data_IF_437333555357
#
_entry.id   IF_437333555357
#
_cell.length_a   1.000
_cell.length_b   1.000
_cell.length_c   1.000
_cell.angle_alpha   90.00
_cell.angle_beta   90.00
_cell.angle_gamma   90.00
#
_symmetry.space_group_name_H-M   'P 1'
#
loop_
_entity.id
_entity.type
_entity.pdbx_description
1 polymer ?
#
# COMPACT_ATOMS: atom_id res chain seq x y z
N UNK A 1 4.25 1.67 46.43
CA UNK A 1 5.61 1.03 45.58
C UNK A 1 5.05 0.41 44.43
N UNK A 2 5.26 1.78 43.26
CA UNK A 2 4.41 0.54 42.47
C UNK A 2 5.57 0.88 41.21
N UNK A 3 5.98 -0.22 40.48
CA UNK A 3 6.71 -0.31 39.38
C UNK A 3 6.47 0.15 38.20
N UNK A 4 7.79 1.52 37.85
CA UNK A 4 7.22 1.39 36.01
C UNK A 4 8.07 0.49 34.98
N UNK A 5 6.53 -0.10 34.75
CA UNK A 5 7.04 -1.72 33.67
C UNK A 5 6.69 -0.95 32.08
N UNK A 6 7.15 -0.06 31.50
CA UNK A 6 7.12 0.50 30.48
C UNK A 6 8.43 1.13 29.73
N UNK A 7 9.71 0.91 30.36
CA UNK A 7 10.99 1.38 30.37
C UNK A 7 12.09 0.51 29.09
N UNK A 8 11.73 -0.96 29.15
CA UNK A 8 12.30 -1.81 28.34
C UNK A 8 12.13 -2.34 27.26
N UNK A 9 11.54 -1.22 26.01
CA UNK A 9 11.04 -2.14 24.63
C UNK A 9 12.09 -0.96 23.84
N UNK A 10 12.82 0.07 24.15
CA UNK A 10 13.59 1.07 23.13
C UNK A 10 15.12 0.12 22.86
N UNK A 11 15.65 -0.83 22.98
CA UNK A 11 17.08 -0.88 22.61
C UNK A 11 17.23 -2.00 22.21
N UNK A 12 16.20 -2.89 21.14
CA UNK A 12 16.27 -3.86 20.04
C UNK A 12 17.08 -3.06 18.70
N UNK A 13 18.21 -3.63 18.71
CA UNK A 13 19.01 -2.46 17.55
C UNK A 13 19.22 -3.83 16.54
N UNK A 14 18.68 -5.20 16.76
CA UNK A 14 18.46 -6.30 15.74
C UNK A 14 17.58 -6.51 15.55
N UNK A 15 16.43 -7.38 14.10
CA UNK A 15 16.02 -7.85 13.60
C UNK A 15 16.06 -9.19 14.55
N UNK A 16 15.27 -10.04 14.92
CA UNK A 16 14.39 -11.25 15.42
C UNK A 16 14.38 -12.38 14.29
N UNK A 17 14.90 -13.59 14.02
CA UNK A 17 14.53 -14.66 13.06
C UNK A 17 12.96 -14.48 12.92
N UNK A 18 11.56 -13.74 13.90
CA UNK A 18 10.32 -13.68 13.96
C UNK A 18 9.80 -12.51 13.20
N UNK A 19 10.99 -11.30 13.27
CA UNK A 19 11.01 -9.95 12.57
C UNK A 19 11.01 -10.33 11.62
N UNK A 20 12.16 -11.08 11.16
CA UNK A 20 12.31 -11.46 9.73
C UNK A 20 11.20 -12.03 8.71
N UNK A 21 10.84 -13.08 9.41
CA UNK A 21 9.28 -13.75 8.86
C UNK A 21 8.21 -13.03 8.53
N UNK A 22 8.58 -12.27 9.51
CA UNK A 22 6.75 -11.02 9.33
C UNK A 22 6.87 -9.77 8.13
N UNK A 23 8.43 -9.63 8.03
CA UNK A 23 8.90 -8.59 7.29
C UNK A 23 8.94 -9.31 5.66
N UNK A 24 9.28 -10.31 5.52
CA UNK A 24 9.04 -11.24 4.16
C UNK A 24 7.84 -11.94 4.16
N UNK A 25 7.02 -12.03 4.69
CA UNK A 25 5.60 -12.60 4.72
C UNK A 25 4.71 -11.38 4.26
N UNK A 26 5.04 -9.96 4.82
CA UNK A 26 4.38 -8.99 4.31
C UNK A 26 4.78 -8.76 3.29
N UNK A 27 6.15 -8.30 2.78
CA UNK A 27 6.22 -8.15 1.67
C UNK A 27 6.19 -8.36 0.45
N UNK A 28 5.76 -10.55 0.57
CA UNK A 28 5.03 -11.26 -0.54
C UNK A 28 3.87 -10.78 -0.46
N UNK A 29 3.07 -10.58 0.53
CA UNK A 29 1.65 -10.62 1.00
C UNK A 29 0.94 -9.20 -0.30
N UNK A 30 1.99 -8.16 0.20
CA UNK A 30 1.48 -6.68 -0.32
C UNK A 30 2.08 -6.99 -2.12
N UNK A 31 3.24 -7.39 -2.08
CA UNK A 31 3.80 -7.62 -3.79
C UNK A 31 3.02 -8.42 -4.50
N UNK A 32 2.72 -9.75 -3.76
CA UNK A 32 1.75 -10.17 -4.65
C UNK A 32 -0.13 -9.94 -5.04
N UNK A 33 -0.39 -8.55 -4.09
CA UNK A 33 -1.58 -7.99 -4.25
C UNK A 33 -1.72 -7.44 -5.70
N UNK A 34 -0.99 -7.50 -6.44
CA UNK A 34 -1.05 -6.68 -7.82
C UNK A 34 -1.43 -7.71 -8.85
N UNK A 35 -0.49 -9.13 -8.53
CA UNK A 35 -0.92 -10.47 -9.38
C UNK A 35 -2.44 -10.59 -8.97
N UNK A 36 -2.99 -10.71 -7.73
CA UNK A 36 -4.83 -11.11 -7.68
C UNK A 36 -5.36 -10.07 -7.85
N UNK A 37 -5.01 -8.96 -8.29
CA UNK A 37 -6.13 -8.09 -8.83
C UNK A 37 -5.90 -7.97 -10.03
N UNK A 38 -5.15 -8.45 -10.99
CA UNK A 38 -5.16 -9.15 -12.40
C UNK A 38 -5.77 -10.17 -12.87
N UNK A 39 -5.25 -11.51 -11.80
CA UNK A 39 -6.66 -12.42 -12.18
C UNK A 39 -7.92 -12.07 -12.05
N UNK A 40 -8.14 -11.33 -10.85
CA UNK A 40 -9.85 -10.91 -10.78
C UNK A 40 -10.57 -10.22 -11.80
N UNK A 41 -8.98 -9.20 -12.22
CA UNK A 41 -9.93 -8.58 -13.40
C UNK A 41 -9.94 -9.25 -14.14
N UNK A 42 -10.01 -10.86 -14.47
CA UNK A 42 -10.41 -11.93 -15.79
C UNK A 42 -11.55 -12.03 -15.72
N UNK A 43 -12.77 -11.57 -14.87
CA UNK A 43 -13.78 -11.43 -14.34
C UNK A 43 -14.94 -10.80 -13.86
N UNK A 44 -14.18 -9.80 -12.94
CA UNK A 44 -15.05 -9.21 -12.41
C UNK A 44 -14.24 -7.36 -12.64
N UNK A 45 -15.01 -6.60 -12.53
CA UNK A 45 -15.25 -5.32 -12.56
C UNK A 45 -14.60 -4.94 -12.05
N UNK A 46 -13.56 -3.68 -11.74
CA UNK A 46 -12.94 -3.22 -10.76
C UNK A 46 -13.48 -2.57 -9.53
N UNK A 47 -14.59 -2.22 -9.69
CA UNK A 47 -15.66 -1.60 -8.58
C UNK A 47 -16.14 -2.87 -7.88
N UNK A 48 -16.32 -4.19 -8.28
CA UNK A 48 -16.90 -5.85 -7.28
C UNK A 48 -15.40 -5.55 -6.62
N UNK A 49 -13.92 -5.65 -7.29
CA UNK A 49 -13.11 -6.12 -6.45
C UNK A 49 -12.65 -5.08 -5.42
N UNK A 50 -12.74 -4.07 -5.75
CA UNK A 50 -12.86 -2.88 -4.77
C UNK A 50 -13.70 -3.29 -3.22
N UNK A 51 -14.72 -3.20 -3.63
CA UNK A 51 -15.75 -3.45 -2.66
C UNK A 51 -15.59 -4.49 -2.19
N UNK A 52 -15.47 -5.65 -2.32
CA UNK A 52 -15.06 -6.96 -1.69
C UNK A 52 -14.22 -7.00 -1.03
N UNK A 53 -13.09 -6.80 -1.38
CA UNK A 53 -11.62 -6.49 -1.16
C UNK A 53 -11.86 -5.41 0.57
N UNK A 54 -12.35 -4.09 0.35
CA UNK A 54 -12.51 -3.38 1.40
C UNK A 54 -13.47 -4.20 2.61
N UNK A 55 -15.03 -4.32 1.81
CA UNK A 55 -15.77 -5.45 2.74
C UNK A 55 -15.22 -6.53 3.47
N UNK A 56 -14.62 -7.62 3.09
CA UNK A 56 -14.39 -8.43 3.63
C UNK A 56 -12.62 -8.18 4.38
N UNK A 57 -12.24 -7.58 3.89
CA UNK A 57 -11.00 -6.82 4.65
C UNK A 57 -11.64 -6.19 6.18
N UNK A 58 -12.82 -5.90 6.34
CA UNK A 58 -13.15 -4.92 7.55
C UNK A 58 -13.75 -5.76 8.27
N UNK A 59 -14.44 -6.86 8.14
CA UNK A 59 -15.29 -7.93 8.68
C UNK A 59 -13.99 -8.98 9.25
N UNK A 60 -12.60 -9.25 8.23
CA UNK A 60 -11.84 -10.12 8.84
C UNK A 60 -10.98 -9.26 9.81
N UNK A 61 -11.18 -7.97 10.15
CA UNK A 61 -10.62 -6.98 11.51
C UNK A 61 -11.56 -6.97 12.01
N UNK A 62 -13.03 -7.07 12.10
CA UNK A 62 -14.44 -6.59 13.07
C UNK A 62 -14.25 -8.11 14.05
N UNK A 63 -13.61 -9.21 13.58
CA UNK A 63 -13.85 -10.17 14.44
C UNK A 63 -12.71 -10.41 16.21
N UNK A 64 -12.04 -9.36 15.61
CA UNK A 64 -10.73 -9.00 17.03
C UNK A 64 -11.39 -8.32 17.62
N UNK A 65 -11.48 -8.03 19.25
CA UNK A 65 -11.66 -7.39 19.93
C UNK A 65 -10.88 -6.53 20.07
N UNK A 66 -9.62 -6.13 19.48
CA UNK A 66 -9.26 -4.73 19.82
C UNK A 66 -9.57 -4.25 18.11
N UNK A 67 -10.06 -4.52 17.69
CA UNK A 67 -10.60 -3.68 16.55
C UNK A 67 -12.03 -2.62 17.01
N UNK A 68 -12.23 -2.68 17.75
CA UNK A 68 -14.02 -2.83 18.74
C UNK A 68 -13.35 -1.17 19.70
N UNK A 69 -12.90 -0.37 19.15
CA UNK A 69 -12.71 0.81 19.78
C UNK A 69 -13.38 2.36 19.48
N UNK A 70 -13.72 2.94 20.26
CA UNK A 70 -14.94 4.01 19.95
C UNK A 70 -13.71 5.29 20.04
N UNK A 71 -13.84 5.88 18.76
CA UNK A 71 -13.14 7.16 18.40
C UNK A 71 -13.88 8.20 19.13
N UNK A 72 -13.35 9.34 19.66
CA UNK A 72 -13.41 10.45 19.77
C UNK A 72 -14.52 11.53 18.81
N UNK A 73 -14.91 11.97 19.10
CA UNK A 73 -15.76 12.74 17.74
C UNK A 73 -15.18 14.26 17.06
N UNK A 74 -13.90 14.61 17.94
CA UNK A 74 -12.80 15.23 16.97
C UNK A 74 -11.92 14.53 16.34
N UNK A 75 -11.88 13.44 16.07
CA UNK A 75 -11.00 12.21 15.28
C UNK A 75 -11.61 11.41 14.17
N UNK A 76 -12.95 11.43 14.43
CA UNK A 76 -14.10 11.04 13.33
C UNK A 76 -13.85 11.88 11.82
N UNK A 77 -13.25 12.86 11.62
CA UNK A 77 -13.64 13.31 10.90
C UNK A 77 -11.80 13.02 9.69
N UNK A 78 -10.71 12.69 10.31
CA UNK A 78 -9.31 12.28 10.43
C UNK A 78 -9.16 10.73 10.01
N UNK A 79 -10.13 10.24 10.71
CA UNK A 79 -10.32 8.90 10.26
C UNK A 79 -11.39 8.79 8.44
N UNK A 80 -12.53 9.27 9.28
CA UNK A 80 -12.75 9.66 7.42
C UNK A 80 -12.17 9.85 6.30
N UNK A 81 -11.20 11.02 6.22
CA UNK A 81 -10.24 11.30 5.36
C UNK A 81 -9.19 10.45 5.30
N UNK A 82 -8.75 9.07 6.05
CA UNK A 82 -7.85 8.60 5.67
C UNK A 82 -8.76 7.17 4.94
N UNK A 83 -9.81 6.88 5.27
CA UNK A 83 -10.81 5.92 4.39
C UNK A 83 -10.65 6.49 3.39
N UNK A 84 -10.97 7.91 3.09
CA UNK A 84 -10.67 7.86 1.68
C UNK A 84 -8.82 7.80 0.93
N UNK A 85 -8.11 8.65 1.46
CA UNK A 85 -7.26 8.78 0.65
C UNK A 85 -5.86 7.71 1.20
N UNK A 86 -6.38 6.51 2.06
CA UNK A 86 -5.14 5.48 2.14
C UNK A 86 -6.29 4.30 1.47
N UNK A 87 -7.66 4.10 1.65
CA UNK A 87 -8.51 2.91 1.45
C UNK A 87 -8.86 3.00 0.03
N UNK A 88 -9.60 3.91 -0.10
CA UNK A 88 -10.71 3.76 -1.16
C UNK A 88 -10.56 4.38 -2.15
N UNK A 89 -9.57 5.42 -2.28
CA UNK A 89 -9.61 5.87 -4.04
C UNK A 89 -8.06 5.17 -4.24
N UNK A 90 -6.84 4.59 -3.16
CA UNK A 90 -6.17 3.82 -4.03
C UNK A 90 -6.47 2.49 -4.64
N UNK A 91 -7.38 1.85 -3.17
CA UNK A 91 -8.11 0.45 -3.75
C UNK A 91 -8.70 0.63 -5.10
N UNK A 92 -8.88 1.55 -5.34
CA UNK A 92 -9.96 1.39 -6.40
C UNK A 92 -9.17 1.75 -8.00
N UNK A 93 -8.31 2.79 -7.53
CA UNK A 93 -7.44 3.13 -8.96
C UNK A 93 -6.39 2.16 -8.95
N UNK A 94 -5.94 1.02 -8.62
CA UNK A 94 -5.31 0.03 -8.62
C UNK A 94 -5.72 -1.24 -9.70
N UNK A 95 -7.04 -1.62 -9.36
CA UNK A 95 -7.67 -2.34 -10.52
C UNK A 95 -8.38 -1.23 -11.54
N UNK A 96 -8.39 -0.13 -11.42
CA UNK A 96 -8.70 0.52 -12.53
C UNK A 96 -7.19 0.75 -13.31
N UNK A 97 -6.18 1.29 -12.80
CA UNK A 97 -4.96 1.26 -13.92
C UNK A 97 -4.71 -0.13 -14.46
N UNK A 98 -4.50 -0.92 -13.83
CA UNK A 98 -4.21 -2.58 -13.96
C UNK A 98 -5.59 -3.20 -15.25
N UNK A 99 -6.57 -2.20 -15.73
CA UNK A 99 -7.05 -2.21 -17.50
C UNK A 99 -6.19 -1.72 -18.54
N UNK A 100 -5.17 -0.51 -17.81
CA UNK A 100 -4.19 -0.25 -19.02
C UNK A 100 -2.93 -0.32 -19.00
N UNK A 101 -2.51 -1.33 -17.94
CA UNK A 101 -0.76 -1.38 -17.30
C UNK A 101 -0.87 -2.95 -17.02
N UNK A 102 0.21 -3.27 -16.59
CA UNK A 102 0.20 -4.66 -16.31
C UNK A 102 0.59 -4.59 -15.05
N UNK A 103 0.14 -5.78 -14.08
CA UNK A 103 0.31 -6.26 -12.98
C UNK A 103 2.18 -5.46 -12.55
N UNK A 104 2.93 -6.31 -13.04
CA UNK A 104 4.31 -5.70 -12.74
C UNK A 104 4.86 -4.44 -12.83
N UNK A 105 4.39 -3.37 -14.13
CA UNK A 105 4.67 -2.37 -14.24
C UNK A 105 3.97 -1.50 -12.93
N UNK A 106 3.16 -1.73 -12.57
CA UNK A 106 1.93 -1.41 -11.28
C UNK A 106 2.69 -1.19 -9.80
N UNK A 107 2.93 -2.53 -9.83
CA UNK A 107 3.98 -2.75 -8.52
C UNK A 107 5.34 -2.36 -8.16
N UNK A 108 5.79 -2.05 -9.30
CA UNK A 108 6.88 -1.20 -9.70
C UNK A 108 7.06 0.36 -9.06
N UNK A 109 5.61 0.71 -9.88
CA UNK A 109 5.12 2.19 -9.65
C UNK A 109 5.07 2.71 -8.37
N UNK A 110 4.22 1.22 -7.41
CA UNK A 110 4.13 1.51 -6.51
C UNK A 110 5.35 1.66 -4.93
N UNK A 111 6.60 1.83 -5.43
CA UNK A 111 7.71 2.18 -4.73
C UNK A 111 7.88 3.57 -5.02
N UNK A 112 7.38 4.20 -5.53
CA UNK A 112 7.22 5.90 -5.56
C UNK A 112 6.53 5.92 -3.95
N UNK A 113 5.81 5.48 -3.24
CA UNK A 113 5.21 6.20 -1.84
C UNK A 113 6.47 6.59 -0.92
N UNK A 114 7.74 6.00 -0.89
CA UNK A 114 8.39 6.98 0.10
C UNK A 114 8.69 8.03 0.09
N UNK A 115 8.84 8.26 -1.66
CA UNK A 115 8.90 9.61 -2.39
C UNK A 115 8.17 10.49 -2.21
N UNK A 116 6.77 10.32 -2.41
CA UNK A 116 5.93 10.95 -2.30
C UNK A 116 5.31 11.59 -0.99
N UNK A 117 5.86 10.71 0.15
CA UNK A 117 5.92 10.79 1.59
C UNK A 117 6.28 11.77 2.29
N UNK A 118 7.96 11.64 1.51
CA UNK A 118 8.85 13.22 1.69
C UNK A 118 8.41 14.12 1.04
N UNK A 119 7.94 14.08 -0.40
CA UNK A 119 8.09 15.10 -0.65
C UNK A 119 6.35 16.77 -0.12
N UNK A 120 6.01 15.11 0.56
CA UNK A 120 4.18 15.69 1.34
C UNK A 120 4.95 16.07 2.59
N UNK A 121 5.62 15.21 3.12
CA UNK A 121 5.92 16.12 4.40
C UNK A 121 6.65 16.81 4.65
N UNK A 122 7.70 17.12 3.33
CA UNK A 122 8.29 18.62 3.27
C UNK A 122 7.46 20.05 2.79
N UNK A 123 6.28 19.57 1.83
CA UNK A 123 5.64 20.87 1.74
C UNK A 123 4.58 21.20 2.45
N UNK A 124 4.19 20.05 3.65
CA UNK A 124 2.86 20.25 3.81
C UNK A 124 2.65 20.19 5.72
N UNK A 125 3.64 19.29 5.85
CA UNK A 125 4.17 19.35 7.56
C UNK A 125 5.33 19.84 8.06
N UNK A 126 6.01 20.51 7.24
CA UNK A 126 7.35 21.50 7.99
C UNK A 126 8.09 20.05 8.34
N UNK A 127 8.62 19.76 7.36
CA UNK A 127 9.77 18.44 7.33
C UNK A 127 10.66 18.21 6.19
N UNK A 128 10.82 19.49 6.05
CA UNK A 128 12.27 19.71 4.10
C UNK A 128 12.88 18.79 4.48
N UNK A 129 12.98 18.21 3.19
CA UNK A 129 14.28 17.33 2.82
C UNK A 129 15.44 17.85 3.27
N UNK A 130 16.54 17.32 3.17
CA UNK A 130 18.02 18.06 3.41
C UNK A 130 18.56 16.86 2.58
N UNK A 131 20.14 17.17 2.06
CA UNK A 131 21.33 16.49 1.47
C UNK A 131 20.56 15.11 0.75
N UNK A 132 21.17 14.02 1.62
CA UNK A 132 20.89 12.52 0.69
C UNK A 132 19.43 12.29 0.41
N UNK A 133 18.73 13.17 1.68
CA UNK A 133 17.15 12.80 1.05
C UNK A 133 16.83 13.63 -0.63
N UNK A 134 17.45 14.87 -0.58
CA UNK A 134 17.15 15.65 -1.79
C UNK A 134 17.35 14.85 -2.94
N UNK A 135 18.80 14.23 -2.96
CA UNK A 135 19.56 13.38 -3.75
C UNK A 135 18.54 12.19 -4.09
N UNK A 136 18.14 11.62 -3.37
CA UNK A 136 17.16 10.44 -3.11
C UNK A 136 15.86 10.70 -3.94
N UNK A 137 15.07 12.01 -3.75
CA UNK A 137 14.18 12.46 -4.11
C UNK A 137 14.20 12.63 -5.98
N UNK A 138 15.22 13.21 -5.84
CA UNK A 138 15.97 13.25 -7.55
C UNK A 138 16.16 11.70 -8.36
N UNK A 139 16.95 10.88 -7.82
CA UNK A 139 17.31 9.66 -8.48
C UNK A 139 15.96 9.35 -8.56
N UNK A 140 14.81 9.28 -7.69
CA UNK A 140 13.39 8.67 -7.85
C UNK A 140 12.62 8.91 -8.28
N UNK A 141 12.52 10.13 -8.78
CA UNK A 141 12.25 10.99 -9.91
C UNK A 141 12.46 10.41 -11.00
N UNK A 142 13.71 10.33 -11.59
CA UNK A 142 14.23 10.12 -13.10
C UNK A 142 13.84 8.01 -12.77
N UNK A 143 13.78 7.52 -11.80
CA UNK A 143 13.59 6.15 -11.76
C UNK A 143 11.64 5.82 -12.16
N UNK A 144 10.80 6.42 -11.43
CA UNK A 144 9.66 6.98 -11.68
C UNK A 144 9.50 6.85 -13.17
N UNK A 145 10.04 7.81 -13.80
CA UNK A 145 9.99 8.36 -15.64
C UNK A 145 10.42 7.51 -16.26
N UNK A 146 11.93 6.58 -15.83
CA UNK A 146 11.77 5.51 -16.54
C UNK A 146 11.17 4.41 -17.01
N UNK A 147 10.50 3.97 -15.65
CA UNK A 147 9.29 2.81 -15.38
C UNK A 147 8.33 3.54 -16.01
N UNK A 148 7.80 4.68 -15.92
CA UNK A 148 6.28 4.82 -16.92
C UNK A 148 6.50 5.09 -18.10
N UNK A 149 7.70 5.54 -18.83
CA UNK A 149 8.44 5.41 -20.32
C UNK A 149 8.52 4.05 -20.49
N UNK A 150 8.76 3.03 -20.21
CA UNK A 150 9.11 2.04 -20.64
C UNK A 150 8.11 1.01 -20.14
N UNK A 151 6.72 1.27 -19.57
CA UNK A 151 5.73 0.56 -19.41
C UNK A 151 5.18 -0.87 -20.45
N UNK A 152 6.06 -0.27 -22.09
CA UNK A 152 5.62 -1.39 -22.68
C UNK A 152 3.95 -0.82 -23.37
N UNK A 153 3.48 -0.37 -22.94
CA UNK A 153 1.59 0.65 -23.50
C UNK A 153 2.38 1.91 -23.96
N UNK A 154 2.60 1.49 -25.24
CA UNK A 154 2.78 2.82 -26.12
C UNK A 154 0.87 3.40 -26.60
N UNK A 155 0.98 4.50 -25.79
CA UNK A 155 0.14 5.29 -26.34
C UNK A 155 -1.01 6.14 -24.71
N UNK A 156 -1.86 6.68 -25.26
CA UNK A 156 -2.69 7.53 -24.74
C UNK A 156 -2.87 6.74 -23.05
N UNK A 157 -3.54 5.46 -23.60
CA UNK A 157 -4.55 4.59 -22.60
C UNK A 157 -3.09 4.24 -21.49
N UNK A 158 -2.20 3.60 -22.11
CA UNK A 158 -0.30 3.73 -20.71
C UNK A 158 -0.44 4.23 -19.83
N UNK A 159 -0.52 5.89 -20.15
CA UNK A 159 0.20 7.05 -19.52
C UNK A 159 -1.27 7.43 -18.44
N UNK A 160 -3.00 7.11 -18.72
CA UNK A 160 -4.12 7.20 -17.76
C UNK A 160 -3.16 6.32 -16.80
N UNK A 161 -3.46 4.89 -17.17
CA UNK A 161 -2.62 3.55 -15.94
C UNK A 161 -1.58 4.40 -15.23
N UNK A 162 -0.67 4.47 -15.66
CA UNK A 162 0.87 5.51 -14.53
C UNK A 162 0.22 6.27 -14.17
N UNK A 163 -0.68 7.20 -14.42
CA UNK A 163 -1.30 8.71 -13.88
C UNK A 163 -1.94 8.34 -12.70
N UNK A 164 -2.69 7.50 -12.65
CA UNK A 164 -3.75 6.42 -11.46
C UNK A 164 -3.12 6.06 -10.32
N UNK A 165 -1.79 4.93 -10.61
CA UNK A 165 -1.21 4.79 -9.88
C UNK A 165 -0.04 5.52 -9.42
N UNK A 166 0.31 6.58 -10.02
CA UNK A 166 1.43 7.54 -9.55
C UNK A 166 0.36 8.42 -8.25
N UNK A 167 -1.02 8.96 -8.71
CA UNK A 167 -2.20 9.61 -7.89
C UNK A 167 -2.46 8.49 -6.59
N UNK A 168 -2.45 7.31 -6.69
CA UNK A 168 -2.47 5.81 -5.80
C UNK A 168 -1.64 6.19 -4.88
N UNK A 169 -0.36 6.41 -5.42
CA UNK A 169 1.29 6.46 -3.62
C UNK A 169 1.01 7.87 -3.73
N UNK A 170 0.83 8.91 -4.32
CA UNK A 170 0.35 10.15 -3.73
C UNK A 170 -0.14 10.07 -2.72
N UNK A 171 -1.70 9.49 -2.67
CA UNK A 171 -2.64 9.68 -1.55
C UNK A 171 -1.78 8.67 -0.43
N UNK A 172 -0.89 7.90 -0.58
CA UNK A 172 -0.62 6.72 0.13
C UNK A 172 0.33 7.61 0.78
N UNK A 173 1.00 8.70 0.02
CA UNK A 173 2.08 9.90 1.00
C UNK A 173 1.52 10.59 1.93
N UNK A 174 0.54 11.30 1.54
CA UNK A 174 -0.56 12.02 2.55
C UNK A 174 -0.73 10.97 3.92
N UNK A 175 -1.55 9.94 3.27
CA UNK A 175 -2.31 9.00 4.49
C UNK A 175 -1.06 9.10 5.32
N UNK A 176 0.11 8.69 4.94
CA UNK A 176 1.25 8.09 5.92
C UNK A 176 1.45 9.44 6.96
N UNK A 177 1.89 10.33 6.12
CA UNK A 177 1.47 11.78 7.39
C UNK A 177 0.79 12.53 8.05
N UNK A 178 -0.63 11.82 7.81
CA UNK A 178 -1.46 12.20 8.82
C UNK A 178 -1.74 10.88 9.54
N UNK A 179 -1.84 9.48 9.43
CA UNK A 179 -2.04 8.64 10.05
C UNK A 179 -1.13 8.15 11.48
N UNK A 180 -0.64 8.90 11.45
CA UNK A 180 0.72 8.46 12.65
C UNK A 180 -0.08 8.70 13.94
N UNK A 181 -0.17 10.10 14.45
CA UNK A 181 -0.88 10.67 15.40
C UNK A 181 -2.04 9.54 15.54
N UNK A 182 -2.97 9.41 14.70
CA UNK A 182 -4.09 8.69 15.16
C UNK A 182 -4.18 7.25 15.57
N UNK A 183 -3.12 6.48 15.00
CA UNK A 183 -2.50 5.51 14.99
C UNK A 183 -1.93 5.07 16.53
N UNK A 184 -1.52 5.98 16.60
CA UNK A 184 -0.77 6.03 17.88
C UNK A 184 -1.82 5.82 19.10
N UNK A 185 -2.99 6.68 19.03
CA UNK A 185 -3.63 7.52 19.89
C UNK A 185 -4.71 5.78 20.10
N UNK A 186 -4.92 5.07 18.97
CA UNK A 186 -6.16 4.22 19.16
C UNK A 186 -5.18 2.85 18.61
N UNK A 187 -4.25 2.70 17.96
CA UNK A 187 -3.79 1.47 17.68
C UNK A 187 -3.76 1.35 16.07
N UNK A 188 -3.30 0.64 15.41
CA UNK A 188 -3.38 0.95 14.05
C UNK A 188 -4.52 -0.19 13.28
N UNK A 189 -5.00 -1.77 14.10
CA UNK A 189 -6.20 -2.74 13.57
C UNK A 189 -7.21 -1.69 13.86
N UNK A 190 -7.40 -1.02 14.77
CA UNK A 190 -8.77 -0.65 15.39
C UNK A 190 -8.81 0.85 14.28
N UNK A 191 -7.97 1.50 13.41
CA UNK A 191 -7.73 2.59 12.62
C UNK A 191 -8.34 2.12 11.58
N UNK A 192 -7.59 0.72 11.02
CA UNK A 192 -8.01 -0.03 10.15
C UNK A 192 -9.09 -0.37 9.74
N UNK A 193 -9.33 -1.05 10.52
CA UNK A 193 -10.83 -1.68 10.62
C UNK A 193 -11.91 -0.88 10.29
N UNK A 194 -12.00 0.43 10.87
CA UNK A 194 -12.66 2.12 10.68
C UNK A 194 -12.71 2.60 9.47
N UNK A 195 -11.44 2.03 8.82
CA UNK A 195 -11.12 2.86 7.39
C UNK A 195 -11.80 2.02 6.47
N UNK A 196 -11.78 0.86 6.34
CA UNK A 196 -12.03 -0.03 5.77
C UNK A 196 -13.68 -0.07 6.01
N UNK A 197 -14.34 0.04 7.29
CA UNK A 197 -15.45 -0.37 7.20
C UNK A 197 -16.63 1.24 6.31
N UNK A 198 -15.59 2.42 6.53
CA UNK A 198 -16.19 3.91 5.96
C UNK A 198 -15.98 3.48 4.30
N UNK A 199 -14.66 2.77 4.56
CA UNK A 199 -14.43 2.94 2.29
C UNK A 199 -15.93 1.80 2.09
N UNK A 200 -16.11 0.86 2.41
CA UNK A 200 -17.01 -0.05 2.31
C UNK A 200 -18.68 0.46 2.02
N UNK A 201 -18.48 1.35 2.67
CA UNK A 201 -20.14 2.25 2.63
C UNK A 201 -19.91 3.05 1.50
N UNK A 202 -18.67 3.78 1.20
CA UNK A 202 -19.25 4.79 0.12
C UNK A 202 -18.53 4.43 -1.12
N UNK A 203 -17.90 3.11 -1.51
CA UNK A 203 -17.30 2.57 -2.47
C UNK A 203 -18.81 1.59 -2.99
N UNK A 204 -20.00 1.68 -2.35
CA UNK A 204 -21.01 0.44 -2.51
C UNK A 204 -21.42 0.74 -3.81
N UNK A 205 -21.88 2.18 -4.33
CA UNK A 205 -22.13 2.80 -5.56
C UNK A 205 -21.41 1.87 -6.23
N UNK A 206 -20.14 2.24 -6.66
CA UNK A 206 -19.09 1.37 -7.55
C UNK A 206 -19.39 0.03 -7.24
N UNK A 207 -19.50 -0.61 -6.15
CA UNK A 207 -19.30 -2.11 -6.02
C UNK A 207 -20.85 -2.92 -6.86
N UNK A 208 -21.75 -2.25 -6.46
CA UNK A 208 -23.20 -2.62 -7.64
C UNK A 208 -22.91 -2.35 -8.73
N UNK A 209 -22.46 -1.33 -9.90
CA UNK A 209 -22.28 -1.06 -10.94
C UNK A 209 -20.94 -2.15 -10.94
N UNK A 210 -20.51 -2.56 -10.60
CA UNK A 210 -19.08 -3.96 -10.29
C UNK A 210 -19.52 -4.74 -10.69
N UNK A 211 -20.94 -5.41 -9.90
CA UNK A 211 -21.58 -6.46 -9.62
C UNK A 211 -22.51 -6.60 -10.64
N UNK A 212 -23.03 -5.55 -11.20
CA UNK A 212 -24.15 -6.14 -12.46
C UNK A 212 -23.26 -5.79 -14.26
N UNK A 213 -21.34 -5.74 -13.74
CA UNK A 213 -20.89 -5.67 -15.07
C UNK A 213 -19.67 -6.95 -15.10
N UNK A 214 -19.71 -7.85 -13.70
CA UNK A 214 -19.12 -8.83 -14.00
C UNK A 214 -19.31 -10.31 -13.89
N UNK A 215 -19.05 -11.16 -14.25
CA UNK A 215 -18.95 -12.66 -14.42
C UNK A 215 -17.99 -13.41 -13.52
N UNK A 216 -19.32 -14.55 -12.78
CA UNK A 216 -18.34 -15.41 -12.05
C UNK A 216 -17.04 -16.20 -12.31
N UNK A 217 -16.20 -16.10 -11.94
CA UNK A 217 -15.26 -17.36 -12.31
C UNK A 217 -14.54 -17.60 -10.97
N UNK A 218 -14.40 -18.82 -10.42
CA UNK A 218 -13.64 -19.22 -9.32
C UNK A 218 -12.22 -18.96 -8.55
N UNK A 219 -11.72 -18.59 -10.53
CA UNK A 219 -10.20 -17.82 -10.48
C UNK A 219 -10.71 -16.31 -10.09
N UNK A 220 -11.18 -15.72 -9.88
CA UNK A 220 -11.31 -14.39 -9.80
C UNK A 220 -12.17 -13.70 -8.35
N UNK A 221 -13.04 -14.97 -8.28
CA UNK A 221 -13.43 -15.07 -6.46
C UNK A 221 -12.49 -15.35 -5.63
N UNK A 222 -11.75 -16.39 -5.72
CA UNK A 222 -10.70 -16.76 -5.03
C UNK A 222 -10.16 -15.75 -4.95
N UNK A 223 -8.59 -15.49 -5.93
CA UNK A 223 -8.25 -13.92 -6.11
C UNK A 223 -8.85 -12.64 -4.87
N UNK A 224 -9.88 -12.54 -5.26
CA UNK A 224 -10.66 -11.28 -4.86
C UNK A 224 -10.61 -11.54 -3.26
N UNK A 225 -10.90 -12.61 -2.75
CA UNK A 225 -10.98 -13.57 -0.96
C UNK A 225 -9.58 -13.59 -0.91
N UNK A 226 -8.46 -14.02 -1.52
CA UNK A 226 -7.53 -13.94 -0.83
C UNK A 226 -6.50 -12.34 -0.31
N UNK A 227 -6.86 -11.34 -1.29
CA UNK A 227 -6.72 -10.06 -1.46
C UNK A 227 -7.40 -9.01 -0.70
N UNK A 228 -8.37 -10.06 -0.04
CA UNK A 228 -9.18 -9.10 1.00
C UNK A 228 -8.93 -9.32 2.68
N UNK A 229 -9.12 -10.61 2.35
CA UNK A 229 -8.61 -11.06 3.85
C UNK A 229 -7.22 -11.46 3.90
N UNK A 230 -6.42 -11.79 3.19
CA UNK A 230 -4.97 -12.25 3.23
C UNK A 230 -4.05 -10.74 3.12
N UNK A 231 -4.05 -10.55 1.65
CA UNK A 231 -3.89 -8.97 1.34
C UNK A 231 -4.27 -7.80 1.91
N UNK A 232 -5.27 -7.66 2.98
CA UNK A 232 -5.99 -6.20 3.62
C UNK A 232 -6.06 -7.03 5.07
N UNK A 233 -6.96 -7.66 5.42
CA UNK A 233 -7.28 -8.29 7.01
C UNK A 233 -5.84 -8.38 7.65
N UNK A 234 -5.43 -9.67 7.38
CA UNK A 234 -4.45 -10.86 8.33
C UNK A 234 -2.74 -9.28 7.79
N UNK A 235 -3.04 -8.93 6.29
CA UNK A 235 -1.75 -7.61 6.04
C UNK A 235 -1.61 -6.91 6.96
N UNK A 236 -2.88 -6.15 7.72
CA UNK A 236 -2.78 -4.84 8.32
C UNK A 236 -2.23 -5.57 9.54
N UNK A 237 -3.42 -6.80 10.62
CA UNK A 237 -2.62 -7.24 11.57
C UNK A 237 -1.29 -7.90 11.69
N UNK A 238 -0.26 -8.37 11.19
CA UNK A 238 0.82 -8.65 10.65
C UNK A 238 1.82 -7.23 10.42
N UNK A 239 1.06 -6.49 9.37
CA UNK A 239 1.92 -5.01 9.89
C UNK A 239 1.89 -4.15 11.46
N UNK A 240 1.21 -4.20 11.81
CA UNK A 240 0.88 -3.34 12.69
C UNK A 240 1.72 -4.20 14.29
N UNK A 241 1.65 -5.91 14.19
CA UNK A 241 2.80 -6.31 15.08
C UNK A 241 4.26 -6.13 14.49
N UNK A 242 4.71 -6.22 13.78
CA UNK A 242 5.73 -5.70 13.04
C UNK A 242 6.16 -4.44 13.70
N UNK A 243 5.45 -3.55 13.32
CA UNK A 243 5.37 -1.96 13.87
C UNK A 243 5.95 -1.64 15.00
N UNK A 244 5.08 -2.89 16.20
CA UNK A 244 5.03 -3.16 17.73
C UNK A 244 6.26 -3.41 17.87
N UNK A 245 6.79 -4.36 17.01
CA UNK A 245 8.53 -5.25 17.33
C UNK A 245 9.52 -4.05 17.17
N UNK A 246 9.48 -3.92 15.61
CA UNK A 246 10.58 -3.38 15.07
C UNK A 246 11.04 -1.72 14.92
N UNK A 247 9.31 -1.12 15.41
CA UNK A 247 9.22 0.56 14.88
C UNK A 247 8.95 0.47 13.35
N UNK A 248 8.01 1.69 13.72
CA UNK A 248 7.73 2.48 12.14
C UNK A 248 8.31 2.16 11.12
N UNK A 249 9.54 2.99 11.18
CA UNK A 249 11.10 3.30 10.18
C UNK A 249 11.30 1.91 9.77
N UNK A 250 11.74 0.63 10.13
CA UNK A 250 12.32 -0.36 10.40
C UNK A 250 11.11 -1.05 9.50
N UNK A 251 9.85 -0.71 9.67
CA UNK A 251 8.85 -1.73 9.33
C UNK A 251 8.59 -1.24 7.61
N UNK A 252 8.54 -0.16 7.35
CA UNK A 252 8.65 0.71 6.42
C UNK A 252 9.46 -0.20 5.17
N UNK A 253 10.83 -0.78 5.45
CA UNK A 253 11.33 -1.11 4.69
C UNK A 253 10.59 -2.19 3.58
N UNK A 254 9.64 -3.03 4.30
CA UNK A 254 8.55 -3.63 3.17
C UNK A 254 8.63 -3.24 2.11
N UNK A 255 8.08 -1.80 1.84
CA UNK A 255 8.17 -1.20 0.80
C UNK A 255 8.81 -1.29 -0.57
N UNK A 256 10.02 -1.41 -0.37
CA UNK A 256 11.36 -1.18 -1.02
C UNK A 256 11.22 -2.89 -1.81
N UNK A 257 10.71 -3.92 -1.33
CA UNK A 257 10.70 -5.19 -1.67
C UNK A 257 9.10 -5.20 -2.61
N UNK A 258 8.75 -4.82 -1.97
CA UNK A 258 7.17 -4.84 -3.32
C UNK A 258 7.34 -4.79 -4.47
N UNK A 259 8.38 -3.49 -5.21
CA UNK A 259 8.49 -3.40 -6.34
C UNK A 259 8.77 -5.28 -7.27
N UNK A 260 10.06 -5.50 -6.55
CA UNK A 260 10.57 -6.52 -6.96
C UNK A 260 9.66 -7.81 -6.49
N UNK A 261 9.18 -8.15 -5.92
CA UNK A 261 8.19 -9.30 -5.89
C UNK A 261 7.24 -8.99 -6.71
N UNK A 262 6.13 -7.84 -6.98
CA UNK A 262 5.35 -7.58 -8.21
C UNK A 262 6.20 -8.17 -9.11
N UNK A 263 7.13 -7.29 -9.57
CA UNK A 263 8.37 -7.69 -10.67
C UNK A 263 7.93 -9.57 -11.71
N UNK A 264 8.61 -9.92 -10.39
CA UNK A 264 8.71 -11.33 -10.61
C UNK A 264 7.43 -12.10 -10.50
N UNK A 265 6.32 -11.58 -9.90
CA UNK A 265 5.55 -12.21 -9.42
C UNK A 265 4.40 -12.14 -11.00
N UNK A 266 4.20 -11.27 -11.60
CA UNK A 266 3.71 -10.67 -12.66
C UNK A 266 4.83 -11.56 -14.23
N UNK A 267 5.69 -11.33 -14.04
CA UNK A 267 6.70 -11.95 -15.23
C UNK A 267 6.34 -13.51 -14.91
N UNK A 268 6.47 -14.59 -13.97
CA UNK A 268 6.48 -15.86 -13.66
C UNK A 268 4.99 -15.94 -13.57
N UNK A 269 4.17 -15.54 -13.78
CA UNK A 269 2.43 -16.06 -13.47
C UNK A 269 1.87 -15.80 -14.25
N UNK A 270 2.09 -14.34 -14.67
CA UNK A 270 1.26 -13.64 -15.80
C UNK A 270 2.15 -13.64 -17.45
N UNK A 271 3.07 -13.89 -17.31
CA UNK A 271 4.60 -13.83 -18.30
C UNK A 271 4.10 -12.28 -19.17
N UNK A 272 4.01 -11.17 -17.70
CA UNK A 272 4.12 -9.68 -18.13
C UNK A 272 5.82 -9.45 -18.76
N UNK A 273 5.39 -8.54 -20.01
CA UNK A 273 6.59 -8.40 -20.50
C UNK A 273 7.24 -6.84 -20.19
N UNK A 274 8.67 -7.42 -19.07
CA UNK A 274 9.17 -6.38 -18.92
C UNK A 274 10.12 -5.62 -19.77
N UNK A 275 10.95 -4.63 -19.57
CA UNK A 275 12.02 -3.80 -20.53
C UNK A 275 13.06 -3.93 -19.03
N UNK A 276 14.27 -4.04 -20.16
CA UNK A 276 15.54 -3.60 -19.25
C UNK A 276 15.27 -2.18 -18.46
N UNK A 277 15.32 -1.44 -19.47
CA UNK A 277 14.91 -0.22 -18.96
C UNK A 277 13.77 -0.21 -17.56
N UNK A 278 12.87 -0.44 -17.84
CA UNK A 278 11.61 -0.38 -16.46
C UNK A 278 12.60 -1.40 -15.00
N UNK A 279 13.07 -2.26 -15.45
CA UNK A 279 14.02 -3.03 -14.26
C UNK A 279 15.24 -2.02 -13.69
N UNK A 280 15.53 -1.44 -14.43
CA UNK A 280 16.50 -0.18 -14.42
C UNK A 280 15.80 0.71 -13.43
N UNK A 281 14.59 1.73 -13.72
CA UNK A 281 14.09 2.23 -13.48
C UNK A 281 13.16 1.99 -11.88
N UNK A 282 12.75 1.03 -11.86
CA UNK A 282 12.76 0.10 -10.37
C UNK A 282 13.91 0.13 -9.44
N UNK A 283 15.08 -0.33 -10.40
CA UNK A 283 16.24 -0.25 -9.26
C UNK A 283 16.51 1.60 -8.79
N UNK A 284 16.74 2.29 -9.39
CA UNK A 284 16.41 3.63 -9.29
C UNK A 284 15.12 4.26 -8.18
N UNK A 285 14.61 3.77 -8.37
CA UNK A 285 13.02 4.02 -7.56
C UNK A 285 13.29 3.30 -6.38
N UNK A 286 13.95 2.26 -5.94
CA UNK A 286 14.34 1.78 -4.61
C UNK A 286 15.56 2.57 -4.17
N UNK A 287 16.39 2.60 -5.03
CA UNK A 287 17.87 3.23 -4.43
C UNK A 287 17.26 4.53 -3.92
N UNK A 288 16.45 5.75 -4.51
CA UNK A 288 15.82 6.69 -4.16
C UNK A 288 15.15 6.88 -3.11
N UNK A 289 14.44 6.45 -3.01
CA UNK A 289 13.25 5.56 -1.57
C UNK A 289 13.79 5.46 -0.76
N UNK A 290 14.66 4.70 -0.71
CA UNK A 290 15.89 4.29 0.48
C UNK A 290 16.44 5.67 1.23
N UNK A 291 16.73 6.26 -0.50
CA UNK A 291 17.94 7.48 0.10
C UNK A 291 16.99 8.51 0.75
N UNK A 292 15.79 8.77 0.12
CA UNK A 292 14.84 9.74 0.64
C UNK A 292 14.13 9.13 2.14
N UNK A 293 14.00 8.25 2.68
CA UNK A 293 13.87 8.13 3.84
C UNK A 293 14.96 8.21 5.15
N UNK A 294 15.83 8.34 4.77
CA UNK A 294 16.75 8.45 5.47
C UNK A 294 16.87 9.90 6.19
N UNK A 295 16.65 9.42 7.76
CA UNK A 295 16.79 11.04 8.65
C UNK A 295 18.22 11.03 9.02
N UNK A 296 18.36 12.64 8.47
CA UNK A 296 19.68 12.58 9.25
C UNK A 296 19.87 12.98 10.67
N UNK A 297 21.11 12.39 11.41
CA UNK A 297 20.81 12.29 12.67
C UNK A 297 21.02 13.56 13.14
#
# INVERSE_FOLDING_TARGET
MSLPATAARSDRQQFEPTDWGLFVAMSFIWGASFLFIDIALGAFHPGLITWIRVGLGALALAVLPTARVRFAPEDRRKVLWLSIVWVGVPFTLFPLAQQYINSAVTGMLNGAVPIFTAVIGGLFFGRPSRGPQRLGLSIGFVGIVTVSLSSGAAGESAFIGVAMVLFATLCYGLATNIAGPIQHKYGSVPVMARMLLLATIWTTPFGIIGALNSSFTLAAASATVVLAVVGTGLAFVLMATLVGRVGGPRASFITYLIPVISLALGVVFRGDLVTLAAVAGTALVIVGAVLASRREA
#
